data_IF_909995644724
#
_entry.id   IF_909995644724
#
_cell.length_a   1.000
_cell.length_b   1.000
_cell.length_c   1.000
_cell.angle_alpha   90.00
_cell.angle_beta   90.00
_cell.angle_gamma   90.00
#
_symmetry.space_group_name_H-M   'P 1'
#
loop_
_entity.id
_entity.type
_entity.pdbx_description
1 polymer ?
#
# COMPACT_ATOMS: atom_id res chain seq x y z
N UNK A 1 -15.91 1.06 8.74
CA UNK A 1 -14.93 0.48 9.46
C UNK A 1 -14.52 -0.80 10.07
N UNK A 2 -13.65 -1.24 10.15
CA UNK A 2 -13.50 -2.56 10.15
C UNK A 2 -13.00 -3.15 11.84
N UNK A 3 -12.28 -2.17 12.36
CA UNK A 3 -11.51 -2.46 13.49
C UNK A 3 -10.38 -2.40 13.27
N UNK A 4 -9.83 -2.34 12.13
CA UNK A 4 -8.68 -2.96 11.58
C UNK A 4 -7.64 -1.36 11.04
N UNK A 5 -7.05 -0.94 12.57
CA UNK A 5 -6.47 0.44 12.02
C UNK A 5 -4.74 0.15 10.92
N UNK A 6 -4.60 1.07 10.31
CA UNK A 6 -3.50 0.91 9.37
C UNK A 6 -2.11 1.29 10.32
N UNK A 7 -1.32 0.42 9.89
CA UNK A 7 0.21 0.77 10.85
C UNK A 7 0.58 1.43 10.97
N UNK A 8 1.09 2.62 12.06
CA UNK A 8 1.56 4.21 11.46
C UNK A 8 0.56 5.38 11.70
N UNK A 9 -0.76 4.67 11.19
CA UNK A 9 -1.87 6.11 10.99
C UNK A 9 -2.79 6.48 12.19
N UNK A 10 -2.23 7.25 13.17
CA UNK A 10 -2.26 8.09 14.18
C UNK A 10 -3.79 8.66 14.06
N UNK A 11 -4.33 9.41 12.74
CA UNK A 11 -4.91 10.00 12.84
C UNK A 11 -6.74 9.00 12.77
N UNK A 12 -6.66 7.74 12.41
CA UNK A 12 -7.86 6.72 12.31
C UNK A 12 -7.33 5.70 13.79
N UNK A 13 -6.71 5.47 14.25
CA UNK A 13 -6.97 4.55 15.57
C UNK A 13 -5.56 3.78 15.73
N UNK A 14 -4.88 4.20 15.19
CA UNK A 14 -3.39 3.45 15.25
C UNK A 14 -2.26 3.96 16.56
N UNK A 15 -2.28 2.77 17.43
CA UNK A 15 -1.11 3.12 18.78
C UNK A 15 0.10 4.04 18.64
N UNK A 16 0.50 3.81 17.53
CA UNK A 16 1.65 4.66 17.44
C UNK A 16 2.65 4.55 15.78
N UNK A 17 2.97 5.79 15.60
CA UNK A 17 3.89 6.16 14.06
C UNK A 17 4.57 5.16 13.70
N UNK A 18 4.88 4.75 12.67
CA UNK A 18 6.26 4.53 12.33
C UNK A 18 7.12 5.15 12.82
N UNK A 19 8.61 5.08 12.48
CA UNK A 19 9.90 5.73 13.41
C UNK A 19 9.97 7.01 12.10
N UNK A 20 9.61 6.65 10.86
CA UNK A 20 9.79 8.09 9.69
C UNK A 20 8.58 8.76 9.99
N UNK A 21 7.51 8.38 10.82
CA UNK A 21 6.06 8.91 10.52
C UNK A 21 5.08 8.67 9.12
N UNK A 22 5.76 8.02 8.70
CA UNK A 22 4.86 7.38 7.02
C UNK A 22 3.67 6.73 8.13
N UNK A 23 2.86 6.12 7.12
CA UNK A 23 1.84 4.72 7.23
C UNK A 23 2.22 3.51 6.64
N UNK A 24 2.00 2.57 6.88
CA UNK A 24 1.92 1.44 5.97
C UNK A 24 0.80 0.97 4.92
N UNK A 25 0.76 2.14 4.23
CA UNK A 25 -0.42 1.97 3.29
C UNK A 25 0.22 2.12 1.70
N UNK A 26 0.59 1.03 0.96
CA UNK A 26 1.05 1.17 -0.33
C UNK A 26 0.08 0.53 -1.60
N UNK A 27 0.16 1.29 -2.42
CA UNK A 27 -0.82 1.29 -3.75
C UNK A 27 0.20 0.25 -4.47
N UNK A 28 -0.34 -1.18 -4.22
CA UNK A 28 0.68 -2.41 -5.26
C UNK A 28 0.59 -2.10 -6.54
N UNK A 29 -0.61 -1.97 -6.85
CA UNK A 29 -1.05 -2.10 -8.96
C UNK A 29 -2.04 -0.82 -8.94
N UNK A 30 -2.19 0.15 -10.45
CA UNK A 30 -3.35 0.97 -10.79
C UNK A 30 -3.09 -0.04 -12.28
N UNK A 31 -4.68 0.58 -12.00
CA UNK A 31 -5.27 -0.04 -13.83
C UNK A 31 -6.23 0.79 -14.64
N UNK A 32 -5.47 1.43 -15.31
CA UNK A 32 -6.50 2.56 -16.08
C UNK A 32 -6.46 2.20 -17.55
N UNK A 33 -7.65 3.24 -18.64
CA UNK A 33 -7.19 2.79 -19.73
C UNK A 33 -6.81 4.05 -20.00
N UNK A 34 -5.57 4.05 -20.98
CA UNK A 34 -4.70 5.02 -21.23
C UNK A 34 -5.56 6.26 -22.65
N UNK A 35 -5.45 7.48 -22.07
CA UNK A 35 -5.90 8.63 -21.86
C UNK A 35 -6.29 9.07 -23.63
N UNK A 36 -5.24 8.45 -24.89
CA UNK A 36 -4.97 8.85 -25.72
C UNK A 36 -5.02 6.97 -27.21
N UNK A 37 -4.13 6.13 -26.69
CA UNK A 37 -4.26 5.24 -27.13
C UNK A 37 -5.67 4.08 -26.89
N UNK A 38 -6.30 4.60 -25.69
CA UNK A 38 -7.53 3.81 -25.49
C UNK A 38 -7.36 1.96 -24.44
N UNK A 39 -6.25 1.93 -24.61
CA UNK A 39 -5.45 0.49 -24.23
C UNK A 39 -6.02 0.46 -22.53
N UNK A 40 -6.03 -0.58 -21.94
CA UNK A 40 -5.79 -0.94 -20.88
C UNK A 40 -4.51 -0.98 -20.54
N UNK A 41 -4.09 0.20 -19.79
CA UNK A 41 -2.44 -0.02 -18.76
C UNK A 41 -2.87 -0.89 -17.31
N UNK A 42 -2.10 -1.83 -17.30
CA UNK A 42 -1.64 -2.25 -15.84
C UNK A 42 -0.32 -2.73 -15.39
N UNK A 43 -0.28 -1.78 -14.22
CA UNK A 43 1.06 -1.40 -13.47
C UNK A 43 1.16 -1.79 -12.51
N UNK A 44 1.84 -2.33 -11.82
CA UNK A 44 2.41 -3.29 -10.48
C UNK A 44 3.73 -2.41 -10.22
N UNK A 45 3.63 -2.16 -8.81
CA UNK A 45 5.19 -1.86 -7.94
C UNK A 45 4.53 -2.65 -6.65
N UNK A 46 6.06 -3.10 -6.60
CA UNK A 46 6.06 -4.12 -5.38
C UNK A 46 6.92 -2.89 -4.35
N UNK A 47 6.40 -3.21 -2.77
CA UNK A 47 6.31 -2.07 -1.92
C UNK A 47 7.82 -2.73 -1.71
N UNK A 48 8.60 -1.61 -0.98
CA UNK A 48 9.96 -1.56 -0.64
C UNK A 48 10.18 -2.59 0.79
N UNK A 49 11.23 -2.62 0.89
CA UNK A 49 11.90 -4.21 2.54
C UNK A 49 11.66 -3.41 3.32
N UNK A 50 10.65 -3.98 4.18
CA UNK A 50 10.22 -4.25 5.42
C UNK A 50 9.57 -5.33 5.89
N UNK A 51 10.23 -5.76 7.02
CA UNK A 51 9.50 -7.04 7.56
C UNK A 51 7.65 -7.44 7.39
N UNK A 52 6.84 -6.60 7.71
CA UNK A 52 5.55 -6.81 7.25
C UNK A 52 4.75 -7.07 5.56
N UNK A 53 5.82 -6.17 4.84
CA UNK A 53 5.90 -6.42 3.30
C UNK A 53 6.74 -7.59 2.86
N UNK A 54 7.89 -8.00 3.37
CA UNK A 54 8.43 -8.94 2.83
C UNK A 54 7.34 -9.94 3.22
N UNK A 55 6.81 -10.04 4.59
CA UNK A 55 6.02 -11.32 5.06
C UNK A 55 4.61 -11.99 4.07
N UNK A 56 3.93 -10.73 3.58
CA UNK A 56 3.26 -10.77 2.51
C UNK A 56 3.54 -10.63 1.22
N UNK A 57 4.72 -10.28 0.57
CA UNK A 57 4.97 -10.54 -0.97
C UNK A 57 5.05 -12.16 -0.93
N UNK A 58 5.59 -12.60 -0.09
CA UNK A 58 5.78 -14.78 -0.30
C UNK A 58 4.69 -15.12 -0.52
N UNK A 59 3.61 -14.86 -0.31
CA UNK A 59 2.04 -15.20 -0.21
C UNK A 59 1.34 -14.85 -1.87
N UNK A 60 1.79 -14.34 -2.65
CA UNK A 60 1.01 -13.57 -3.96
C UNK A 60 2.02 -13.71 -5.18
#
# INVERSE_FOLDING_TARGET
>A
HIGCAIKGDLKYGFSRSNPDGSIHLHAYSISFKHPISKVDIYIKALPGEDPVWNALISNI
#
